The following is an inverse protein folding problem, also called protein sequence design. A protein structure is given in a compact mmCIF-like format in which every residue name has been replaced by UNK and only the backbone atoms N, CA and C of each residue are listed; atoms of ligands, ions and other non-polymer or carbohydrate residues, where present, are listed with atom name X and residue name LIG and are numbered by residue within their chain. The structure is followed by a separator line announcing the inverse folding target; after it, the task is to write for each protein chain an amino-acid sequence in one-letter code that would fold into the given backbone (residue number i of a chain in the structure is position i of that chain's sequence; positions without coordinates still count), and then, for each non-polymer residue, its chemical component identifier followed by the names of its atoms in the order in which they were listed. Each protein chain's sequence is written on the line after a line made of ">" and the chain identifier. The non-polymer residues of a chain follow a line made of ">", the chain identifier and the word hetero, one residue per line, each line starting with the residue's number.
data_IF_934286236112
#
_entry.id   IF_934286236112
#
_cell.length_a   1.000
_cell.length_b   1.000
_cell.length_c   1.000
_cell.angle_alpha   90.00
_cell.angle_beta   90.00
_cell.angle_gamma   90.00
#
_symmetry.space_group_name_H-M   'P 1'
#
loop_
_entity.id
_entity.type
_entity.pdbx_description
1 polymer ?
#
# COMPACT_ATOMS: atom_id res chain seq x y z
N UNK A 1 -9.36 9.10 3.48
CA UNK A 1 -8.05 8.28 3.39
C UNK A 1 -7.93 7.52 2.18
N UNK A 2 -6.44 7.54 1.78
CA UNK A 2 -6.57 6.89 0.78
C UNK A 2 -6.81 5.51 0.37
N UNK A 3 -7.58 4.53 -0.34
CA UNK A 3 -7.88 3.32 -0.22
C UNK A 3 -7.04 2.18 -1.04
N UNK A 4 -6.27 3.08 -2.03
CA UNK A 4 -5.63 2.01 -2.89
C UNK A 4 -4.31 3.05 -3.93
N UNK A 5 -3.51 1.44 -3.78
CA UNK A 5 -1.99 2.22 -4.70
C UNK A 5 -2.53 3.27 -6.24
N UNK A 6 -1.08 4.16 -5.93
CA UNK A 6 -1.54 4.90 -7.34
C UNK A 6 -1.11 3.97 -8.52
N UNK A 7 -1.27 4.51 -9.76
CA UNK A 7 -0.36 3.44 -10.85
C UNK A 7 0.84 3.52 -10.72
N UNK A 8 1.67 4.11 -10.09
CA UNK A 8 2.81 4.25 -10.28
C UNK A 8 3.64 3.07 -9.29
N UNK A 9 2.62 3.20 -8.39
CA UNK A 9 2.89 2.13 -6.82
C UNK A 9 2.40 0.58 -7.51
N UNK A 10 1.73 -0.08 -8.15
CA UNK A 10 0.68 -0.65 -8.91
C UNK A 10 1.84 -0.91 -9.55
N UNK A 11 2.36 -0.25 -11.08
CA UNK A 11 3.15 -0.90 -11.46
C UNK A 11 4.70 -1.16 -11.16
N UNK A 12 5.05 -0.58 -10.18
CA UNK A 12 6.49 -1.11 -9.49
C UNK A 12 6.12 -2.42 -8.69
N UNK A 13 4.70 -2.75 -8.03
CA UNK A 13 4.69 -3.80 -7.22
C UNK A 13 4.28 -5.03 -8.53
N UNK A 14 4.29 -4.73 -9.55
CA UNK A 14 3.50 -5.61 -10.54
C UNK A 14 5.47 -5.98 -11.36
N UNK A 15 6.29 -5.44 -11.50
CA UNK A 15 7.48 -5.09 -11.65
C UNK A 15 8.10 -5.74 -10.75
N UNK A 16 8.00 -5.74 -9.44
CA UNK A 16 8.77 -6.51 -8.59
C UNK A 16 8.45 -7.76 -8.19
N UNK A 17 7.44 -8.61 -9.65
CA UNK A 17 7.13 -9.81 -9.18
C UNK A 17 5.79 -9.88 -8.62
N UNK A 18 5.13 -8.88 -7.90
CA UNK A 18 3.70 -9.22 -7.17
C UNK A 18 2.62 -9.80 -8.12
N UNK A 19 1.41 -10.53 -7.54
CA UNK A 19 0.60 -10.81 -8.32
C UNK A 19 -0.01 -9.43 -8.92
N UNK A 20 -0.74 -9.35 -9.91
CA UNK A 20 -2.26 -8.24 -10.67
C UNK A 20 -2.70 -8.23 -9.75
N UNK A 21 -3.54 -6.77 -9.03
CA UNK A 21 -4.61 -6.71 -8.38
C UNK A 21 -5.86 -7.37 -8.88
N UNK A 22 -6.73 -8.23 -7.66
CA UNK A 22 -7.66 -8.69 -7.89
C UNK A 22 -9.03 -7.88 -8.69
N UNK A 23 -9.12 -6.88 -7.97
CA UNK A 23 -10.14 -5.97 -8.02
C UNK A 23 -9.56 -4.54 -8.80
N UNK A 24 -9.52 -4.79 -10.45
CA UNK A 24 -10.47 -3.45 -11.22
C UNK A 24 -10.80 -2.67 -10.62
N UNK A 25 -10.28 -1.62 -9.95
CA UNK A 25 -10.73 0.35 -9.79
C UNK A 25 -10.82 0.71 -11.24
N UNK A 26 -12.19 0.79 -11.79
CA UNK A 26 -12.20 1.80 -12.60
C UNK A 26 -12.12 2.85 -12.07
N UNK A 27 -10.91 3.36 -12.22
CA UNK A 27 -10.45 5.09 -11.82
C UNK A 27 -10.94 5.72 -12.93
N UNK A 28 -11.75 6.57 -12.80
CA UNK A 28 -12.63 7.50 -13.52
C UNK A 28 -11.56 8.72 -13.06
N UNK A 29 -10.57 9.59 -14.63
CA UNK A 29 -10.14 10.51 -13.91
C UNK A 29 -10.81 11.88 -15.01
N UNK A 30 -10.68 13.08 -13.91
CA UNK A 30 -11.49 14.06 -14.35
C UNK A 30 -10.18 14.64 -16.00
N UNK A 31 -11.16 14.92 -16.81
CA UNK A 31 -10.72 14.81 -18.02
C UNK A 31 -10.49 16.10 -18.56
N UNK A 32 -11.58 17.34 -18.22
CA UNK A 32 -12.17 18.55 -18.26
C UNK A 32 -13.08 19.25 -17.77
N UNK A 33 -13.37 20.30 -16.97
CA UNK A 33 -14.63 21.02 -16.66
C UNK A 33 -15.24 21.33 -17.79
N UNK A 34 -16.43 21.10 -18.12
CA UNK A 34 -17.14 21.45 -19.29
C UNK A 34 -17.79 22.89 -18.65
N UNK A 35 -17.76 23.65 -17.38
CA UNK A 35 -18.66 24.40 -16.89
C UNK A 35 -19.98 24.10 -15.93
N UNK A 36 -20.73 24.88 -15.49
CA UNK A 36 -21.47 24.84 -14.87
C UNK A 36 -21.80 23.52 -13.60
N UNK A 37 -20.47 23.26 -12.97
CA UNK A 37 -20.05 22.24 -12.40
C UNK A 37 -20.03 20.45 -12.70
N UNK A 38 -20.43 20.42 -13.82
CA UNK A 38 -20.22 19.32 -15.43
C UNK A 38 -18.73 19.02 -14.95
N UNK A 39 -18.31 17.89 -14.86
CA UNK A 39 -16.83 17.48 -15.07
C UNK A 39 -17.25 16.03 -16.12
N UNK A 40 -16.02 16.01 -17.29
CA UNK A 40 -16.26 15.12 -18.10
C UNK A 40 -15.17 13.93 -17.38
N UNK A 41 -15.94 13.23 -17.57
CA UNK A 41 -14.45 11.84 -16.71
C UNK A 41 -14.17 11.49 -17.97
N UNK A 42 -13.19 10.47 -17.79
CA UNK A 42 -12.40 9.61 -18.67
C UNK A 42 -11.73 8.03 -17.51
N UNK A 43 -12.17 6.79 -18.43
CA UNK A 43 -11.75 6.44 -17.91
C UNK A 43 -10.09 5.87 -17.97
N UNK A 44 -9.33 5.60 -17.21
CA UNK A 44 -8.05 6.09 -16.65
C UNK A 44 -7.18 4.32 -17.21
N UNK A 45 -8.39 3.35 -17.98
CA UNK A 45 -8.05 1.97 -18.57
C UNK A 45 -8.04 1.19 -16.68
N UNK A 46 -7.79 -0.26 -17.55
CA UNK A 46 -7.98 -0.93 -16.81
C UNK A 46 -7.00 -1.49 -15.79
N UNK A 47 -6.13 -0.62 -15.30
CA UNK A 47 -4.83 -0.38 -14.40
C UNK A 47 -6.19 -0.40 -12.94
N UNK A 48 -5.17 -2.08 -12.35
CA UNK A 48 -6.38 -2.35 -11.38
C UNK A 48 -4.93 -1.87 -10.19
N UNK A 49 -5.72 -1.06 -8.98
CA UNK A 49 -4.72 -0.72 -8.01
C UNK A 49 -5.04 -1.83 -6.90
N UNK A 50 -3.67 -2.22 -5.98
CA UNK A 50 -3.90 -2.78 -4.68
C UNK A 50 -4.65 -1.84 -3.79
N UNK A 51 -5.63 -1.95 -2.72
CA UNK A 51 -6.30 -2.20 -1.82
C UNK A 51 -5.26 -2.20 -0.72
N UNK A 52 -5.80 -1.59 0.14
CA UNK A 52 -5.22 -1.79 1.66
C UNK A 52 -4.98 -3.07 2.17
N UNK A 53 -6.26 -3.80 2.10
CA UNK A 53 -6.43 -5.70 2.27
C UNK A 53 -5.36 -5.91 1.62
N UNK A 54 -5.55 -5.98 0.34
CA UNK A 54 -4.49 -6.68 -0.90
C UNK A 54 -3.15 -6.64 -0.06
N UNK A 55 -2.45 -5.16 0.09
CA UNK A 55 -1.29 -5.03 0.72
C UNK A 55 -1.23 -5.42 2.03
N UNK A 56 -1.90 -5.91 2.76
CA UNK A 56 -1.81 -6.33 3.88
C UNK A 56 -1.28 -8.01 4.28
N UNK A 57 -2.14 -8.36 2.85
CA UNK A 57 -1.94 -9.82 2.36
C UNK A 57 -0.71 -10.22 2.04
N UNK A 58 0.18 -9.25 1.72
CA UNK A 58 1.14 -9.07 1.32
C UNK A 58 2.67 -9.35 1.87
N UNK A 59 2.85 -9.18 3.14
CA UNK A 59 3.15 -8.62 4.29
C UNK A 59 3.46 -10.41 5.26
N UNK A 60 4.72 -11.31 5.08
CA UNK A 60 4.89 -12.18 5.60
C UNK A 60 4.58 -12.37 7.16
N UNK A 61 4.33 -13.72 7.13
CA UNK A 61 3.77 -14.33 8.96
C UNK A 61 5.77 -14.03 9.35
N UNK A 62 6.48 -14.83 8.95
CA UNK A 62 8.05 -15.19 9.07
C UNK A 62 9.03 -14.21 8.64
N UNK A 63 9.63 -13.54 9.60
CA UNK A 63 11.01 -12.79 8.92
C UNK A 63 12.13 -13.65 9.50
N UNK A 64 13.54 -14.02 8.40
CA UNK A 64 14.20 -14.51 8.62
C UNK A 64 14.10 -15.57 9.23
N UNK A 65 13.30 -16.38 9.29
CA UNK A 65 12.53 -17.69 9.90
C UNK A 65 11.93 -17.44 11.18
N UNK A 66 11.88 -16.57 11.39
CA UNK A 66 11.35 -15.94 13.04
C UNK A 66 9.41 -15.46 12.84
N UNK A 67 8.33 -16.16 13.78
CA UNK A 67 7.53 -15.39 13.71
C UNK A 67 7.08 -13.96 14.07
N UNK A 68 6.56 -12.93 12.87
CA UNK A 68 6.72 -11.19 13.45
C UNK A 68 5.32 -11.24 14.03
N UNK A 69 5.23 -10.18 14.43
CA UNK A 69 3.82 -9.26 14.76
C UNK A 69 3.78 -8.26 14.05
N UNK A 70 2.65 -7.97 13.27
CA UNK A 70 1.92 -7.21 12.51
C UNK A 70 1.66 -5.88 13.22
N UNK A 71 1.91 -4.86 13.61
CA UNK A 71 0.75 -3.46 14.02
C UNK A 71 0.66 -2.54 13.08
N UNK A 72 -0.52 -1.84 12.82
CA UNK A 72 -0.76 -0.55 12.35
C UNK A 72 -1.55 0.34 13.78
N UNK A 73 -0.84 1.41 13.68
CA UNK A 73 -0.94 2.46 14.38
C UNK A 73 -1.37 3.43 13.71
N UNK A 74 -2.89 4.28 14.32
CA UNK A 74 -2.70 6.33 13.73
C UNK A 74 -2.68 6.52 15.21
N UNK A 75 -2.16 7.41 15.04
CA UNK A 75 -1.98 8.73 15.97
C UNK A 75 -2.44 9.72 16.12
N UNK A 76 -3.37 10.39 17.20
CA UNK A 76 -4.70 11.28 17.37
C UNK A 76 -3.40 12.33 16.91
N UNK A 77 -4.30 13.71 16.56
CA UNK A 77 -3.69 14.86 16.33
C UNK A 77 -2.66 15.10 15.15
N UNK A 78 -1.61 15.02 14.83
CA UNK A 78 -0.70 14.80 13.28
C UNK A 78 -1.61 13.54 13.08
N UNK A 79 -2.37 13.09 12.02
CA UNK A 79 -3.04 11.58 11.47
C UNK A 79 -1.99 11.05 10.59
N UNK A 80 -1.03 10.76 11.37
CA UNK A 80 0.09 9.56 10.76
C UNK A 80 -0.44 8.47 10.96
N UNK A 81 -0.20 7.16 10.13
CA UNK A 81 0.12 6.25 10.24
C UNK A 81 1.35 5.21 10.09
N UNK A 82 1.23 4.44 11.51
CA UNK A 82 2.83 3.71 11.51
C UNK A 82 2.34 2.02 11.00
N UNK A 83 3.17 1.29 10.09
CA UNK A 83 3.17 0.02 9.96
C UNK A 83 4.48 -0.52 10.29
N UNK A 84 4.33 -1.25 11.35
CA UNK A 84 5.46 -2.39 11.71
C UNK A 84 5.32 -3.65 11.85
N UNK A 85 6.59 -4.11 12.58
CA UNK A 85 6.47 -5.42 12.61
C UNK A 85 7.41 -5.62 13.56
N UNK A 86 7.88 -6.68 15.06
CA UNK A 86 8.42 -7.06 15.83
C UNK A 86 8.42 -8.49 15.91
N UNK A 87 9.55 -8.94 16.65
CA UNK A 87 10.20 -10.09 16.49
C UNK A 87 10.78 -10.39 17.99
N UNK A 88 9.56 -11.38 18.83
CA UNK A 88 9.47 -11.40 20.22
C UNK A 88 11.08 -12.26 20.41
N UNK A 89 11.47 -13.42 19.55
CA UNK A 89 12.29 -14.17 19.75
C UNK A 89 14.04 -13.17 19.44
N UNK A 90 14.18 -12.42 18.53
CA UNK A 90 14.82 -11.65 18.34
C UNK A 90 15.30 -10.26 19.26
N UNK A 91 13.96 -9.66 19.09
CA UNK A 91 14.36 -8.30 19.35
C UNK A 91 14.23 -7.41 18.49
N UNK A 92 14.22 -7.62 17.21
CA UNK A 92 13.53 -6.74 16.27
C UNK A 92 12.67 -6.55 15.94
N UNK A 93 12.65 -5.22 15.39
CA UNK A 93 11.53 -4.41 14.91
C UNK A 93 12.07 -3.84 14.06
N UNK A 94 10.90 -3.15 13.31
CA UNK A 94 11.00 -1.92 11.96
C UNK A 94 9.86 -1.28 11.52
N UNK A 95 9.68 -0.10 11.51
CA UNK A 95 8.59 0.86 11.90
C UNK A 95 8.39 1.63 10.60
N UNK A 96 7.48 1.79 9.61
CA UNK A 96 7.67 2.94 8.83
C UNK A 96 6.19 4.08 9.35
N UNK A 97 6.44 5.35 8.99
CA UNK A 97 5.41 6.36 9.68
C UNK A 97 5.23 7.01 8.65
N UNK A 98 4.05 7.04 7.76
CA UNK A 98 3.38 8.10 6.65
C UNK A 98 2.08 8.43 7.27
N UNK A 99 1.48 9.82 6.27
CA UNK A 99 0.77 10.47 6.51
C UNK A 99 -0.88 9.83 5.93
N UNK A 100 -0.50 8.80 4.66
CA UNK A 100 -1.46 7.49 4.09
C UNK A 100 -0.75 6.45 4.44
N UNK A 101 -2.11 5.57 5.27
CA UNK A 101 -1.86 3.62 5.53
C UNK A 101 -1.26 3.42 3.86
N UNK A 102 -1.89 3.59 2.82
CA UNK A 102 -1.58 2.98 1.83
C UNK A 102 -0.04 3.50 1.15
N UNK A 103 0.30 4.17 2.00
CA UNK A 103 1.99 4.48 1.24
C UNK A 103 3.14 4.04 2.53
N UNK A 104 2.38 3.73 3.92
CA UNK A 104 2.90 3.25 4.67
C UNK A 104 3.17 1.68 4.56
N UNK A 105 1.97 0.78 3.84
CA UNK A 105 2.14 -0.40 3.38
C UNK A 105 3.12 -0.61 2.25
N UNK A 106 3.06 0.52 1.77
CA UNK A 106 4.04 -0.27 -0.08
C UNK A 106 5.04 0.17 0.75
N UNK A 107 5.38 0.79 0.98
CA UNK A 107 6.73 1.11 1.59
C UNK A 107 7.63 -0.16 2.54
N UNK A 108 6.66 -0.18 3.14
CA UNK A 108 7.13 -1.58 4.00
C UNK A 108 7.24 -2.54 2.83
N UNK A 109 6.84 -3.23 2.43
CA UNK A 109 6.15 -4.14 1.30
C UNK A 109 7.78 -3.93 0.60
N UNK A 110 7.72 -2.79 0.07
CA UNK A 110 9.25 -2.49 -1.18
C UNK A 110 10.54 -2.59 -0.24
N UNK A 111 10.76 -2.43 1.39
CA UNK A 111 11.70 -2.36 1.86
C UNK A 111 11.97 -3.99 2.39
N UNK A 112 10.87 -4.71 2.61
CA UNK A 112 10.98 -6.69 2.94
C UNK A 112 11.63 -7.19 1.59
N UNK A 113 11.09 -6.38 0.49
CA UNK A 113 11.36 -6.97 -0.88
C UNK A 113 12.89 -6.40 -1.34
N UNK A 114 13.27 -5.38 -0.87
CA UNK A 114 14.93 -5.34 -1.37
C UNK A 114 15.83 -5.39 -0.08
N UNK A 115 15.15 -6.32 0.67
CA UNK A 115 15.96 -7.08 1.82
C UNK A 115 16.07 -8.21 1.08
N UNK A 116 15.42 -8.62 0.54
CA UNK A 116 15.03 -10.12 0.08
C UNK A 116 14.86 -11.19 1.55
N UNK A 117 12.99 -10.49 1.91
CA UNK A 117 12.09 -11.53 2.48
C UNK A 117 11.04 -12.03 1.91
N UNK A 118 10.65 -11.27 1.07
CA UNK A 118 9.81 -11.21 0.14
C UNK A 118 9.97 -12.03 -1.00
#
# INVERSE_FOLDING_TARGET
>A
MKQYTTPEQTAKLIELGFERPKNTVYTQVAKRNIGYGIVEWEDAGEEGSYSIGELIEMLPDYINGNFVNWEIHTTRGDVKWSVGWDCFETGQFQWIRRTELVNALYEMILKLKEEGVI
#
